data_IF_397001854661
#
_entry.id   IF_397001854661
#
_cell.length_a   1.000
_cell.length_b   1.000
_cell.length_c   1.000
_cell.angle_alpha   90.00
_cell.angle_beta   90.00
_cell.angle_gamma   90.00
#
_symmetry.space_group_name_H-M   'P 1'
#
loop_
_entity.id
_entity.type
_entity.pdbx_description
1 polymer ?
#
# COMPACT_ATOMS: atom_id res chain seq x y z
N UNK A 1 42.76 -5.39 -15.74
CA UNK A 1 42.01 -4.34 -14.44
C UNK A 1 40.92 -3.59 -14.64
N UNK A 2 39.45 -4.15 -14.61
CA UNK A 2 38.38 -3.42 -14.44
C UNK A 2 37.52 -4.39 -13.69
N UNK A 3 37.59 -4.33 -12.26
CA UNK A 3 36.74 -4.72 -10.99
C UNK A 3 36.62 -3.66 -9.95
N UNK A 4 35.65 -3.98 -9.50
CA UNK A 4 35.07 -2.58 -8.73
C UNK A 4 34.16 -1.94 -9.08
N UNK A 5 32.71 -1.75 -9.33
CA UNK A 5 31.99 -1.20 -8.67
C UNK A 5 30.42 -2.28 -9.02
N UNK A 6 30.77 -2.91 -8.25
CA UNK A 6 29.17 -4.07 -8.13
C UNK A 6 29.42 -3.31 -5.88
N UNK A 7 28.53 -2.61 -6.12
CA UNK A 7 27.85 -1.79 -4.93
C UNK A 7 26.50 -1.88 -5.08
N UNK A 8 26.14 -3.43 -4.44
CA UNK A 8 24.96 -4.07 -4.08
C UNK A 8 24.67 -3.28 -2.87
N UNK A 9 23.60 -2.39 -3.16
CA UNK A 9 23.37 -1.10 -1.92
C UNK A 9 22.79 -2.27 -1.54
N UNK A 10 23.42 -3.24 0.27
CA UNK A 10 22.18 -4.13 1.27
C UNK A 10 21.39 -2.89 1.55
N UNK A 11 19.66 -3.27 0.73
CA UNK A 11 18.61 -2.30 0.97
C UNK A 11 18.38 -2.78 2.65
N UNK A 12 18.57 -1.79 3.94
CA UNK A 12 18.43 -2.35 5.02
C UNK A 12 16.45 -1.79 5.15
N UNK A 13 16.48 -3.50 5.22
CA UNK A 13 14.72 -3.81 5.47
C UNK A 13 14.57 -2.84 7.04
N UNK A 14 13.73 -2.52 7.31
CA UNK A 14 12.89 -1.63 8.55
C UNK A 14 12.67 -2.81 9.39
N UNK A 15 13.08 -2.36 10.69
CA UNK A 15 12.62 -3.53 11.96
C UNK A 15 10.68 -3.49 11.17
N UNK A 16 10.00 -2.60 11.46
CA UNK A 16 8.41 -2.68 11.05
C UNK A 16 8.18 -3.92 10.15
N UNK A 17 9.05 -3.20 8.75
CA UNK A 17 8.57 -4.34 7.40
C UNK A 17 8.95 -6.20 8.06
N UNK A 18 10.01 -6.43 8.76
CA UNK A 18 10.75 -7.05 9.20
C UNK A 18 9.57 -8.33 10.07
N UNK A 19 8.95 -7.27 10.63
CA UNK A 19 8.14 -8.25 11.92
C UNK A 19 6.72 -8.34 10.92
N UNK A 20 5.97 -7.52 9.81
CA UNK A 20 5.13 -7.65 8.96
C UNK A 20 5.25 -9.19 8.00
N UNK A 21 6.27 -9.43 7.35
CA UNK A 21 6.53 -10.29 7.15
C UNK A 21 6.75 -11.55 7.56
N UNK A 22 7.21 -11.43 8.68
CA UNK A 22 7.09 -12.62 9.94
C UNK A 22 5.45 -13.06 10.11
N UNK A 23 5.21 -12.06 10.80
CA UNK A 23 3.62 -12.40 11.05
C UNK A 23 2.80 -12.61 9.89
N UNK A 24 3.13 -12.00 8.36
CA UNK A 24 2.29 -12.45 7.06
C UNK A 24 2.43 -13.88 6.93
N UNK A 25 3.82 -14.70 7.44
CA UNK A 25 4.09 -16.07 7.33
C UNK A 25 3.61 -16.87 7.85
N UNK A 26 4.13 -16.71 9.32
CA UNK A 26 3.29 -17.55 10.78
C UNK A 26 1.66 -17.40 9.96
N UNK A 27 1.35 -16.37 9.72
CA UNK A 27 -0.68 -16.31 9.58
C UNK A 27 -1.02 -17.00 8.34
N UNK A 28 0.40 -17.80 7.28
CA UNK A 28 -0.05 -18.19 6.05
C UNK A 28 0.21 -19.98 6.41
N UNK A 29 1.35 -20.09 7.28
CA UNK A 29 1.63 -20.98 7.67
C UNK A 29 0.37 -21.89 9.15
N UNK A 30 0.43 -20.82 9.97
CA UNK A 30 -0.40 -21.32 10.95
C UNK A 30 -1.95 -21.24 11.28
N UNK A 31 -2.02 -19.76 10.71
CA UNK A 31 -3.43 -19.34 10.51
C UNK A 31 -3.86 -18.16 11.79
N UNK A 32 -4.32 -17.64 11.47
CA UNK A 32 -4.17 -16.01 12.27
C UNK A 32 -4.54 -16.14 13.48
N UNK A 33 -5.17 -17.19 13.62
CA UNK A 33 -4.68 -17.56 15.18
C UNK A 33 -3.73 -18.38 15.86
N UNK A 34 -3.33 -19.59 14.97
CA UNK A 34 -2.24 -20.06 15.37
C UNK A 34 -0.71 -19.82 15.80
N UNK A 35 -0.56 -18.81 16.15
CA UNK A 35 0.57 -18.38 16.91
C UNK A 35 0.19 -16.96 17.81
N UNK A 36 1.75 -16.64 18.60
CA UNK A 36 1.56 -15.62 19.72
C UNK A 36 2.01 -14.46 19.17
N UNK A 37 1.75 -13.39 19.80
CA UNK A 37 3.30 -12.15 19.85
C UNK A 37 4.44 -12.44 20.16
N UNK A 38 4.26 -13.50 21.44
CA UNK A 38 6.12 -13.83 21.80
C UNK A 38 6.68 -14.87 20.19
N UNK A 39 6.22 -15.59 19.71
CA UNK A 39 6.75 -16.56 18.88
C UNK A 39 7.20 -15.44 17.53
N UNK A 40 5.51 -14.39 17.07
CA UNK A 40 6.22 -13.65 16.07
C UNK A 40 7.61 -12.38 16.64
N UNK A 41 7.97 -12.22 17.83
CA UNK A 41 9.00 -11.12 18.15
C UNK A 41 10.12 -12.36 18.37
N UNK A 42 10.19 -13.27 18.41
CA UNK A 42 10.93 -14.74 18.21
C UNK A 42 11.72 -15.06 16.54
N UNK A 43 10.89 -14.81 15.96
CA UNK A 43 11.05 -15.10 14.57
C UNK A 43 11.24 -13.68 13.94
N UNK A 44 10.69 -12.48 14.20
CA UNK A 44 11.31 -11.27 13.96
C UNK A 44 12.76 -10.96 14.42
N UNK A 45 13.20 -11.54 15.49
CA UNK A 45 14.85 -11.36 15.88
C UNK A 45 14.12 -10.20 16.58
N UNK A 46 13.23 -10.15 17.64
CA UNK A 46 12.88 -8.84 18.52
C UNK A 46 12.59 -8.76 19.48
N UNK A 47 12.57 -8.10 20.42
CA UNK A 47 11.85 -8.17 22.01
C UNK A 47 10.05 -8.13 21.81
N UNK A 48 9.13 -8.93 22.47
CA UNK A 48 7.73 -8.08 22.29
C UNK A 48 7.54 -6.95 22.44
N UNK A 49 8.45 -6.11 23.64
CA UNK A 49 8.11 -4.84 23.47
C UNK A 49 8.48 -3.86 22.47
N UNK A 50 9.81 -4.71 21.75
CA UNK A 50 9.71 -3.82 20.50
C UNK A 50 8.91 -4.26 19.22
N UNK A 51 7.92 -5.15 19.28
CA UNK A 51 6.91 -5.38 18.68
C UNK A 51 5.48 -4.72 18.62
N UNK A 52 5.37 -4.91 20.03
CA UNK A 52 3.98 -3.44 20.76
C UNK A 52 4.75 -1.66 20.32
N UNK A 53 6.12 -1.75 20.29
CA UNK A 53 6.41 -0.30 20.01
C UNK A 53 6.18 0.60 18.23
N UNK A 54 5.70 -1.14 17.30
CA UNK A 54 5.44 -1.13 16.04
C UNK A 54 4.16 -1.35 15.68
N UNK A 55 3.29 -2.12 16.40
CA UNK A 55 2.44 -2.51 15.96
C UNK A 55 1.36 -2.61 17.30
N UNK A 56 -0.22 -1.90 17.18
CA UNK A 56 -1.22 -2.25 18.45
C UNK A 56 -1.11 -3.69 18.85
N UNK A 57 -1.36 -4.24 18.08
CA UNK A 57 -2.16 -5.62 18.13
C UNK A 57 -0.81 -6.98 16.82
N UNK A 58 -1.84 -7.64 16.42
CA UNK A 58 -1.25 -8.97 16.07
C UNK A 58 -1.92 -8.69 14.56
N UNK A 59 -3.41 -8.01 14.48
CA UNK A 59 -3.84 -7.85 13.26
C UNK A 59 -3.39 -6.52 12.86
N UNK A 60 -2.46 -5.84 12.85
CA UNK A 60 -1.81 -4.66 12.58
C UNK A 60 -0.36 -5.03 12.22
N UNK A 61 0.05 -6.43 13.20
CA UNK A 61 1.52 -6.57 12.82
C UNK A 61 1.37 -7.43 11.12
N UNK A 62 0.30 -8.18 11.05
CA UNK A 62 0.19 -8.75 9.94
C UNK A 62 -0.23 -7.95 8.49
N UNK A 63 -1.28 -7.22 9.27
CA UNK A 63 -1.64 -6.09 7.70
C UNK A 63 -0.57 -4.71 7.45
N UNK A 64 0.51 -5.07 8.65
CA UNK A 64 1.46 -4.16 8.48
C UNK A 64 0.94 -2.30 8.15
N UNK A 65 1.61 -1.71 8.66
CA UNK A 65 1.60 -0.17 8.39
C UNK A 65 0.82 0.25 7.53
N UNK A 66 -0.04 1.17 7.98
CA UNK A 66 -0.64 2.22 7.59
C UNK A 66 0.35 2.81 6.36
N UNK A 67 0.33 2.79 5.26
CA UNK A 67 0.71 3.52 4.37
C UNK A 67 0.42 5.35 4.74
N UNK A 68 2.53 5.77 4.44
CA UNK A 68 2.26 7.16 4.99
C UNK A 68 2.32 7.80 3.97
N UNK A 69 2.18 9.10 3.55
CA UNK A 69 2.55 9.87 2.55
C UNK A 69 3.64 10.92 3.17
N UNK A 70 4.52 11.12 2.53
CA UNK A 70 5.18 12.94 2.91
C UNK A 70 4.47 14.14 2.67
N UNK A 71 4.35 15.10 4.14
CA UNK A 71 3.83 16.27 4.80
C UNK A 71 4.30 16.83 3.06
N UNK A 72 4.89 17.03 2.82
CA UNK A 72 5.27 18.09 1.36
C UNK A 72 4.73 17.72 0.22
N UNK A 73 4.24 16.12 -0.13
CA UNK A 73 3.42 16.28 -1.25
C UNK A 73 1.75 16.42 -0.66
N UNK A 74 1.18 15.96 0.12
CA UNK A 74 0.28 16.56 0.90
C UNK A 74 -0.22 18.05 0.78
N UNK A 75 0.59 18.87 0.83
CA UNK A 75 1.28 20.14 1.07
C UNK A 75 0.86 20.58 0.22
N UNK A 76 2.02 19.81 -1.32
CA UNK A 76 1.69 20.80 -2.83
C UNK A 76 0.37 20.54 -3.41
N UNK A 77 -0.05 18.95 -3.01
CA UNK A 77 -1.50 18.55 -3.81
C UNK A 77 -2.00 19.54 -3.05
N UNK A 78 -2.40 19.73 -2.06
CA UNK A 78 -3.63 20.77 -1.66
C UNK A 78 -3.24 22.03 -2.17
N UNK A 79 -2.29 22.64 -2.65
CA UNK A 79 -1.98 23.55 -3.33
C UNK A 79 -2.24 23.51 -4.97
N UNK A 80 -2.80 22.48 -5.09
CA UNK A 80 -3.22 22.34 -6.77
C UNK A 80 -2.05 22.18 -7.40
N UNK A 81 -1.10 21.70 -6.98
CA UNK A 81 0.17 20.97 -7.57
C UNK A 81 0.27 19.74 -7.65
N UNK A 82 1.25 19.21 -8.24
CA UNK A 82 2.40 19.72 -9.28
C UNK A 82 1.50 20.20 -10.86
N UNK A 83 1.02 19.44 -10.91
CA UNK A 83 0.33 19.71 -12.26
C UNK A 83 -0.73 20.47 -13.06
N UNK A 84 -1.40 20.92 -11.59
CA UNK A 84 -2.28 21.99 -11.35
C UNK A 84 -3.44 20.39 -11.76
N UNK A 85 -3.94 19.56 -11.82
CA UNK A 85 -5.22 18.67 -12.97
C UNK A 85 -4.95 17.64 -11.17
N UNK A 86 -6.51 17.72 -11.05
CA UNK A 86 -6.37 16.59 -9.81
C UNK A 86 -6.44 15.17 -9.62
N UNK A 87 -6.65 14.70 -11.16
CA UNK A 87 -6.36 13.62 -11.54
C UNK A 87 -5.49 13.17 -11.74
N UNK A 88 -4.20 14.00 -12.23
CA UNK A 88 -2.98 13.06 -12.43
C UNK A 88 -2.36 13.58 -11.10
N UNK A 89 -2.52 15.09 -10.51
CA UNK A 89 -1.68 14.84 -9.13
C UNK A 89 -2.23 14.35 -8.08
N UNK A 90 -3.45 13.44 -7.76
CA UNK A 90 -3.65 12.59 -7.28
C UNK A 90 -3.08 11.01 -7.37
N UNK A 91 -2.98 10.61 -9.12
CA UNK A 91 -2.47 9.74 -9.03
C UNK A 91 -0.58 9.92 -9.03
N UNK A 92 -0.12 10.69 -8.80
CA UNK A 92 1.22 11.16 -8.76
C UNK A 92 1.28 10.37 -7.24
N UNK A 93 0.59 11.09 -6.15
CA UNK A 93 0.59 10.55 -4.63
C UNK A 93 0.61 9.10 -4.52
N UNK A 94 -0.15 8.80 -5.33
CA UNK A 94 -0.75 7.31 -4.95
C UNK A 94 0.82 6.35 -6.01
N UNK A 95 0.91 6.56 -6.75
CA UNK A 95 2.38 6.47 -7.89
C UNK A 95 3.44 6.30 -6.79
N UNK A 96 3.75 7.45 -5.82
CA UNK A 96 4.84 7.52 -4.84
C UNK A 96 4.49 6.75 -3.81
N UNK A 97 3.33 6.46 -3.29
CA UNK A 97 3.23 5.32 -2.18
C UNK A 97 3.02 4.05 -2.66
N UNK A 98 2.68 3.50 -4.13
CA UNK A 98 3.36 2.57 -4.62
C UNK A 98 4.81 2.10 -4.44
N UNK A 99 5.56 2.97 -5.51
CA UNK A 99 6.90 2.71 -5.38
C UNK A 99 7.85 2.61 -4.24
N UNK A 100 7.23 3.49 -2.88
CA UNK A 100 7.98 3.44 -1.62
C UNK A 100 7.50 1.94 -1.05
N UNK A 101 6.41 1.53 -1.34
CA UNK A 101 6.79 0.50 -0.41
C UNK A 101 7.39 -1.22 -0.97
N UNK A 102 8.87 -1.51 -0.20
CA UNK A 102 9.73 -2.39 -0.96
C UNK A 102 8.69 -3.63 -0.77
N UNK A 103 8.15 -4.15 -1.25
CA UNK A 103 7.51 -5.79 -1.34
C UNK A 103 8.04 -6.54 -2.30
N UNK A 104 8.42 -7.33 -2.11
CA UNK A 104 8.32 -8.45 -2.94
C UNK A 104 7.18 -9.00 -3.53
N UNK A 105 7.34 -9.08 -4.51
CA UNK A 105 5.86 -10.17 -5.41
C UNK A 105 5.55 -11.44 -4.55
N UNK A 106 7.01 -12.09 -4.29
CA UNK A 106 6.67 -13.60 -2.92
C UNK A 106 5.51 -12.84 -1.76
N UNK A 107 5.83 -11.64 -1.42
CA UNK A 107 5.73 -10.97 -0.05
C UNK A 107 3.86 -10.48 -0.10
N UNK A 108 4.21 -9.84 -1.47
CA UNK A 108 2.60 -9.51 -1.80
C UNK A 108 1.45 -10.78 -1.81
N UNK A 109 2.29 -11.88 -2.88
CA UNK A 109 1.37 -13.05 -2.74
C UNK A 109 0.76 -13.66 -1.74
N UNK A 110 2.07 -13.91 -0.53
CA UNK A 110 1.58 -14.17 0.75
C UNK A 110 0.60 -13.34 1.19
N UNK A 111 0.50 -11.92 1.56
CA UNK A 111 0.11 -10.66 2.04
C UNK A 111 -1.55 -11.12 1.58
N UNK A 112 -1.49 -10.68 0.40
CA UNK A 112 -3.06 -11.30 -0.43
C UNK A 112 -3.71 -12.46 -0.30
N UNK A 113 -2.78 -13.39 -0.05
CA UNK A 113 -3.55 -14.93 0.53
C UNK A 113 -4.43 -14.45 1.81
N UNK A 114 -3.67 -14.61 2.95
CA UNK A 114 -3.74 -14.87 4.08
C UNK A 114 -4.92 -13.47 4.51
N UNK A 115 -5.18 -12.42 3.74
CA UNK A 115 -5.82 -11.29 3.87
C UNK A 115 -7.52 -12.26 2.90
N UNK A 116 -7.00 -12.65 1.95
CA UNK A 116 -8.31 -13.37 0.98
C UNK A 116 -8.80 -15.20 2.04
N UNK A 117 -8.19 -14.85 2.78
CA UNK A 117 -8.33 -16.97 3.51
C UNK A 117 -9.03 -16.10 5.06
N UNK A 118 -8.59 -15.32 5.46
CA UNK A 118 -9.49 -14.74 7.10
C UNK A 118 -10.18 -13.75 7.00
N UNK A 119 -11.68 -13.49 7.36
CA UNK A 119 -13.08 -12.80 7.43
C UNK A 119 -12.17 -11.72 8.11
N UNK A 120 -11.64 -11.75 9.23
CA UNK A 120 -11.19 -10.63 10.11
C UNK A 120 -10.37 -9.71 9.43
N UNK A 121 -9.18 -10.12 8.52
CA UNK A 121 -8.14 -9.62 8.04
C UNK A 121 -8.74 -9.11 6.85
N UNK A 122 -9.98 -9.34 6.39
CA UNK A 122 -10.33 -8.86 5.14
C UNK A 122 -11.07 -7.65 5.30
N UNK A 123 -11.86 -8.01 6.64
CA UNK A 123 -12.75 -6.52 7.24
C UNK A 123 -11.75 -5.57 7.76
N UNK A 124 -10.90 -5.77 8.64
CA UNK A 124 -10.17 -4.20 8.65
C UNK A 124 -9.01 -4.11 7.43
N UNK A 125 -8.43 -4.76 6.71
CA UNK A 125 -7.96 -4.19 5.31
C UNK A 125 -9.54 -3.12 4.40
N UNK A 126 -10.16 -3.90 4.52
CA UNK A 126 -11.75 -2.74 4.06
C UNK A 126 -11.41 -1.53 4.77
N UNK A 127 -11.62 -1.80 6.28
CA UNK A 127 -12.25 -0.67 7.04
C UNK A 127 -10.61 0.08 7.67
N UNK A 128 -9.51 -0.23 6.86
CA UNK A 128 -8.25 0.54 6.88
C UNK A 128 -8.06 1.61 5.26
N UNK A 129 -8.86 1.18 4.71
CA UNK A 129 -8.96 1.46 3.01
C UNK A 129 -9.66 2.49 3.47
N UNK A 130 -11.54 2.31 3.89
CA UNK A 130 -12.13 3.27 3.79
C UNK A 130 -11.78 4.30 4.27
N UNK A 131 -11.35 3.92 6.08
CA UNK A 131 -10.55 5.63 6.71
C UNK A 131 -9.47 6.22 5.45
N UNK A 132 -8.48 5.59 5.17
CA UNK A 132 -7.31 6.13 3.80
C UNK A 132 -8.26 6.86 3.06
N UNK A 133 -9.04 6.42 2.11
CA UNK A 133 -10.43 6.82 1.44
C UNK A 133 -10.86 8.34 1.77
N UNK A 134 -11.27 8.31 3.08
CA UNK A 134 -12.35 9.47 3.80
C UNK A 134 -11.26 10.54 4.24
N UNK A 135 -9.24 9.98 4.43
CA UNK A 135 -8.98 10.96 4.63
C UNK A 135 -8.22 11.49 3.46
N UNK A 136 -8.43 11.14 2.11
CA UNK A 136 -8.09 11.65 0.90
C UNK A 136 -8.89 12.12 0.23
N UNK A 137 -10.68 11.71 0.59
CA UNK A 137 -11.57 12.52 0.11
C UNK A 137 -11.80 14.00 0.97
N UNK A 138 -10.96 13.85 1.93
CA UNK A 138 -11.24 15.43 2.63
C UNK A 138 -10.34 16.67 2.11
N UNK A 139 -8.77 15.62 1.26
CA UNK A 139 -7.71 16.60 1.15
C UNK A 139 -8.06 16.87 -0.24
N UNK A 140 -9.22 15.91 -1.29
CA UNK A 140 -9.19 16.85 -2.55
C UNK A 140 -10.51 17.76 -2.07
N UNK A 141 -11.52 17.70 -1.44
CA UNK A 141 -12.25 18.87 -0.89
C UNK A 141 -11.70 19.90 -0.86
N UNK A 142 -10.71 19.97 0.54
CA UNK A 142 -9.68 21.18 0.64
C UNK A 142 -8.84 21.79 -0.33
N UNK A 143 -8.07 21.13 -1.98
CA UNK A 143 -7.84 21.48 -2.70
C UNK A 143 -9.06 21.94 -4.15
N UNK A 144 -9.82 21.46 -4.30
CA UNK A 144 -10.95 22.12 -5.15
C UNK A 144 -11.92 22.85 -4.45
N UNK A 145 -12.28 23.08 -2.65
CA UNK A 145 -13.12 23.77 -2.20
C UNK A 145 -14.69 23.00 -2.02
N UNK A 146 -15.39 23.51 -1.05
CA UNK A 146 -16.46 23.11 -1.00
C UNK A 146 -17.58 22.46 -2.07
N UNK A 147 -17.46 23.57 -2.74
CA UNK A 147 -18.19 23.47 -3.93
C UNK A 147 -18.09 21.93 -4.67
N UNK A 148 -17.21 21.32 -4.80
CA UNK A 148 -16.54 20.00 -5.25
C UNK A 148 -17.55 19.10 -4.51
N UNK A 149 -17.71 19.17 -2.91
CA UNK A 149 -18.59 18.51 -2.12
C UNK A 149 -17.91 16.87 -1.99
N UNK A 150 -18.14 15.88 -0.78
CA UNK A 150 -17.57 14.99 -0.21
C UNK A 150 -18.24 14.01 -0.98
N UNK A 151 -18.95 13.69 -1.53
CA UNK A 151 -19.78 12.79 -2.24
C UNK A 151 -18.77 12.43 -3.85
N UNK A 152 -18.08 13.44 -4.46
CA UNK A 152 -17.04 13.59 -5.72
C UNK A 152 -16.29 13.17 -5.38
N UNK A 153 -15.41 13.77 -4.39
CA UNK A 153 -14.20 13.00 -3.62
C UNK A 153 -14.48 11.58 -3.27
N UNK A 154 -15.06 11.81 -2.51
CA UNK A 154 -15.59 10.21 -2.49
C UNK A 154 -15.31 9.26 -3.73
N UNK A 155 -16.08 9.72 -4.42
CA UNK A 155 -16.05 8.95 -5.59
C UNK A 155 -15.05 8.73 -6.67
N UNK A 156 -14.16 9.77 -6.88
CA UNK A 156 -12.98 9.86 -7.07
C UNK A 156 -11.76 8.91 -6.97
N UNK A 157 -11.74 9.41 -5.28
CA UNK A 157 -10.48 8.25 -4.81
C UNK A 157 -10.83 6.91 -4.61
N UNK A 158 -12.36 6.52 -4.60
CA UNK A 158 -13.11 4.83 -4.02
C UNK A 158 -12.50 4.26 -6.15
N UNK A 159 -12.82 5.37 -7.34
CA UNK A 159 -12.13 4.69 -8.15
C UNK A 159 -10.78 4.61 -8.36
N UNK A 160 -9.79 5.62 -8.20
CA UNK A 160 -8.83 5.53 -8.17
C UNK A 160 -7.98 4.17 -7.43
N UNK A 161 -8.39 4.35 -6.14
CA UNK A 161 -8.29 2.98 -5.41
C UNK A 161 -8.51 1.34 -5.96
N UNK A 162 -9.84 1.61 -6.31
CA UNK A 162 -9.97 0.30 -7.50
C UNK A 162 -9.31 -0.24 -8.48
N UNK A 163 -8.97 1.18 -9.65
CA UNK A 163 -7.62 0.92 -9.72
C UNK A 163 -6.52 0.20 -9.81
N UNK A 164 -6.09 0.20 -8.50
CA UNK A 164 -4.72 -0.03 -7.62
C UNK A 164 -5.01 -1.28 -7.70
N UNK A 165 -6.50 -1.91 -7.48
CA UNK A 165 -6.55 -3.36 -6.76
C UNK A 165 -6.54 -4.25 -8.11
N UNK A 166 -7.14 -3.35 -9.23
CA UNK A 166 -6.74 -4.25 -10.65
C UNK A 166 -5.27 -4.30 -11.13
N UNK A 167 -4.43 -3.51 -10.93
CA UNK A 167 -2.79 -3.04 -11.17
C UNK A 167 -2.12 -4.16 -10.33
N UNK A 168 -2.38 -4.50 -8.51
CA UNK A 168 -2.29 -5.54 -8.17
C UNK A 168 -2.29 -6.63 -8.63
N UNK A 169 -4.14 -6.94 -9.01
CA UNK A 169 -4.11 -8.26 -9.68
C UNK A 169 -2.92 -9.33 -10.50
N UNK A 170 -2.88 -7.69 -11.59
CA UNK A 170 -2.34 -8.46 -12.45
C UNK A 170 -0.66 -8.19 -12.74
N UNK A 171 -0.21 -7.77 -12.07
CA UNK A 171 1.09 -7.57 -11.28
C UNK A 171 1.37 -9.33 -10.14
N UNK A 172 0.00 -9.77 -9.63
CA UNK A 172 0.54 -10.74 -8.75
C UNK A 172 0.30 -12.05 -10.02
N UNK A 173 -0.62 -11.97 -11.14
CA UNK A 173 -0.84 -12.71 -12.18
C UNK A 173 0.57 -13.41 -12.77
N UNK A 174 0.53 -14.75 -12.76
CA UNK A 174 1.63 -15.67 -13.07
C UNK A 174 1.93 -15.20 -14.95
N UNK A 175 1.29 -14.68 -15.49
CA UNK A 175 1.26 -14.38 -17.35
C UNK A 175 2.41 -12.89 -17.20
N UNK A 176 2.08 -12.44 -15.90
CA UNK A 176 2.75 -10.87 -16.34
C UNK A 176 4.44 -11.26 -15.50
N UNK A 177 5.34 -11.81 -15.13
CA UNK A 177 6.33 -12.02 -14.66
C UNK A 177 7.17 -10.74 -14.86
N UNK A 178 7.72 -10.02 -13.83
CA UNK A 178 8.69 -8.28 -13.92
C UNK A 178 7.40 -7.41 -14.18
N UNK A 179 6.76 -7.50 -14.22
CA UNK A 179 5.33 -6.02 -14.18
C UNK A 179 5.66 -5.22 -12.85
N UNK A 180 6.18 -4.14 -12.62
CA UNK A 180 6.06 -3.24 -11.67
C UNK A 180 5.31 -2.78 -11.00
N UNK A 181 4.58 -2.59 -9.86
CA UNK A 181 2.94 -1.95 -9.70
C UNK A 181 2.62 -0.57 -9.83
N UNK A 182 3.70 0.31 -10.04
CA UNK A 182 3.75 1.72 -10.38
C UNK A 182 2.89 1.45 -11.98
N UNK A 183 4.33 0.42 -13.06
CA UNK A 183 3.68 0.57 -14.79
C UNK A 183 2.33 0.15 -14.52
N UNK A 184 2.22 -1.10 -13.81
CA UNK A 184 0.17 -1.21 -13.99
C UNK A 184 -0.18 -0.64 -13.68
N UNK A 185 -0.24 0.22 -12.42
CA UNK A 185 -1.15 0.97 -12.02
C UNK A 185 -1.35 2.01 -12.71
N UNK A 186 -0.39 2.88 -13.67
CA UNK A 186 -0.32 4.07 -14.50
C UNK A 186 -1.38 3.40 -16.07
N UNK A 187 -0.73 2.39 -16.33
CA UNK A 187 -1.34 1.51 -17.23
C UNK A 187 -3.06 1.42 -17.41
N UNK A 188 -3.54 1.08 -15.86
CA UNK A 188 -4.59 0.74 -15.95
C UNK A 188 -5.31 2.19 -15.67
N UNK A 189 -4.71 3.11 -15.64
CA UNK A 189 -5.43 4.72 -15.11
C UNK A 189 -5.06 5.18 -16.89
N UNK A 190 -4.17 4.95 -17.61
CA UNK A 190 -4.61 5.46 -19.08
C UNK A 190 -5.87 4.56 -19.78
N UNK A 191 -5.66 3.40 -19.17
CA UNK A 191 -7.05 2.38 -20.19
C UNK A 191 -8.43 3.65 -19.91
N UNK A 192 -8.38 3.28 -18.54
CA UNK A 192 -9.55 4.26 -18.04
C UNK A 192 -9.88 5.54 -18.72
N UNK A 193 -8.91 6.46 -18.56
CA UNK A 193 -9.06 7.63 -19.32
C UNK A 193 -9.38 7.60 -21.34
N UNK A 194 -8.99 6.39 -21.51
CA UNK A 194 -9.29 6.05 -22.98
C UNK A 194 -10.85 5.74 -23.15
N UNK A 195 -10.87 4.92 -21.76
CA UNK A 195 -12.72 4.62 -22.08
C UNK A 195 -13.25 5.59 -22.20
N UNK A 196 -13.22 6.10 -21.25
CA UNK A 196 -14.25 7.71 -20.53
C UNK A 196 -14.39 8.78 -21.87
N UNK A 197 -13.01 8.44 -22.98
CA UNK A 197 -12.97 9.59 -23.44
C UNK A 197 -13.98 9.32 -24.99
N UNK A 198 -14.42 7.89 -25.22
CA UNK A 198 -15.20 6.98 -26.05
C UNK A 198 -17.01 7.30 -25.88
#
# INVERSE_FOLDING_TARGET
MTESANSLTVRKVTTAHRITVCAQQLTDQHGFDGFTMDELAEAAGVSRRTVFNYFPGKLDAVLGNKPEVRDDLLTEFTRGGPEGNLIDDLCSILVHMVSTKEFTRAEAEVARRIVKADPRLMAAAHERFEGLAEEFAALIVRREGEAFGNRRARLLISMVACLYGVALNDVLDADNPGLELDVAFVEALSTLRDLLSR
#
